data_IF_165947952251
#
_entry.id   IF_165947952251
#
_cell.length_a   1.000
_cell.length_b   1.000
_cell.length_c   1.000
_cell.angle_alpha   90.00
_cell.angle_beta   90.00
_cell.angle_gamma   90.00
#
_symmetry.space_group_name_H-M   'P 1'
#
loop_
_entity.id
_entity.type
_entity.pdbx_description
1 polymer ?
#
# COMPACT_ATOMS: atom_id res chain seq x y z
N UNK A 1 17.34 -22.52 -21.46
CA UNK A 1 16.06 -21.43 -21.11
C UNK A 1 15.10 -21.79 -22.37
N UNK A 2 14.06 -22.65 -21.46
CA UNK A 2 12.60 -22.35 -22.41
C UNK A 2 12.02 -21.05 -22.02
N UNK A 3 10.73 -20.64 -23.15
CA UNK A 3 10.27 -19.56 -22.82
C UNK A 3 8.83 -20.39 -22.38
N UNK A 4 7.97 -19.80 -21.03
CA UNK A 4 6.83 -20.57 -20.44
C UNK A 4 5.66 -19.38 -20.67
N UNK A 5 4.90 -19.39 -21.75
CA UNK A 5 3.82 -18.76 -21.69
C UNK A 5 2.98 -18.98 -20.90
N UNK A 6 2.69 -18.06 -19.85
CA UNK A 6 2.10 -17.85 -18.85
C UNK A 6 0.27 -17.46 -19.45
N UNK A 7 -0.27 -17.81 -19.93
CA UNK A 7 -2.12 -18.29 -19.84
C UNK A 7 -2.95 -17.91 -18.67
N UNK A 8 -3.54 -16.81 -18.83
CA UNK A 8 -4.45 -16.34 -17.69
C UNK A 8 -5.89 -17.98 -17.71
N UNK A 9 -5.15 -18.16 -16.63
CA UNK A 9 -6.36 -19.78 -15.98
C UNK A 9 -7.56 -19.49 -15.83
N UNK A 10 -8.57 -20.16 -15.68
CA UNK A 10 -10.31 -19.92 -15.29
C UNK A 10 -10.01 -19.82 -14.05
N UNK A 11 -10.16 -18.48 -13.21
CA UNK A 11 -10.39 -17.97 -12.14
C UNK A 11 -11.62 -18.13 -11.11
N UNK A 12 -12.85 -18.77 -11.82
CA UNK A 12 -13.52 -19.37 -11.20
C UNK A 12 -14.93 -19.67 -11.85
N UNK A 13 -15.72 -20.49 -12.26
CA UNK A 13 -16.70 -21.14 -12.33
C UNK A 13 -17.72 -20.09 -13.60
N UNK A 14 -17.03 -20.00 -14.87
CA UNK A 14 -17.20 -19.66 -16.01
C UNK A 14 -17.14 -18.09 -16.15
N UNK A 15 -16.28 -17.34 -15.62
CA UNK A 15 -16.07 -15.91 -16.02
C UNK A 15 -15.51 -16.11 -17.54
N UNK A 16 -15.73 -14.95 -18.39
CA UNK A 16 -14.81 -15.45 -19.47
C UNK A 16 -14.07 -14.59 -20.17
N UNK A 17 -13.77 -13.18 -19.02
CA UNK A 17 -12.83 -11.98 -18.61
C UNK A 17 -12.93 -11.54 -17.42
N UNK A 18 -11.30 -11.02 -17.30
CA UNK A 18 -10.85 -10.77 -16.32
C UNK A 18 -10.23 -9.22 -16.15
N UNK A 19 -10.23 -8.21 -15.58
CA UNK A 19 -9.55 -6.88 -15.68
C UNK A 19 -8.32 -7.03 -14.58
N UNK A 20 -7.53 -6.68 -15.40
CA UNK A 20 -6.35 -6.25 -14.49
C UNK A 20 -6.21 -5.32 -13.59
N UNK A 21 -6.10 -5.53 -12.31
CA UNK A 21 -6.59 -4.35 -11.12
C UNK A 21 -4.96 -3.64 -10.89
N UNK A 22 -3.94 -4.78 -10.91
CA UNK A 22 -2.75 -4.43 -10.55
C UNK A 22 -1.66 -5.57 -10.71
N UNK A 23 -0.18 -5.09 -11.55
CA UNK A 23 0.90 -6.13 -11.83
C UNK A 23 1.91 -5.56 -10.58
N UNK A 24 2.09 -6.71 -9.99
CA UNK A 24 2.94 -7.01 -8.66
C UNK A 24 4.10 -7.46 -9.32
N UNK A 25 4.73 -7.38 -10.33
CA UNK A 25 5.76 -7.54 -11.08
C UNK A 25 6.25 -6.80 -11.87
N UNK A 26 7.53 -6.58 -12.29
CA UNK A 26 8.00 -5.93 -13.29
C UNK A 26 8.93 -6.45 -14.51
N UNK A 27 8.96 -6.09 -15.99
CA UNK A 27 9.73 -6.56 -16.76
C UNK A 27 11.38 -6.73 -16.56
N UNK A 28 11.38 -7.92 -16.51
CA UNK A 28 13.22 -8.33 -15.85
C UNK A 28 13.42 -8.73 -14.45
N UNK A 29 11.95 -8.86 -13.54
CA UNK A 29 12.24 -9.22 -11.81
C UNK A 29 12.05 -10.74 -12.45
N UNK A 30 13.14 -11.69 -11.20
CA UNK A 30 12.78 -12.76 -10.91
C UNK A 30 12.24 -12.87 -10.14
N UNK A 31 10.91 -14.24 -10.58
CA UNK A 31 9.75 -14.25 -9.68
C UNK A 31 10.04 -16.11 -9.19
N UNK A 32 9.12 -16.16 -7.73
CA UNK A 32 9.33 -17.33 -7.23
C UNK A 32 8.42 -18.53 -7.89
N UNK A 33 7.53 -19.72 -7.57
CA UNK A 33 6.73 -20.58 -7.80
C UNK A 33 5.75 -20.27 -6.01
N UNK A 34 4.77 -19.95 -6.41
CA UNK A 34 3.28 -19.48 -5.46
C UNK A 34 4.14 -17.80 -5.36
N UNK A 35 4.63 -17.41 -5.71
CA UNK A 35 5.12 -15.91 -5.75
C UNK A 35 4.04 -14.76 -6.41
N UNK A 36 2.70 -13.81 -5.93
CA UNK A 36 1.65 -13.04 -6.13
C UNK A 36 2.45 -12.34 -7.86
N UNK A 37 1.90 -12.89 -8.58
CA UNK A 37 2.03 -11.80 -9.52
C UNK A 37 1.47 -10.70 -10.36
N UNK A 38 -0.20 -11.17 -10.28
CA UNK A 38 -0.93 -10.44 -10.79
C UNK A 38 -2.31 -10.40 -10.24
N UNK A 39 -2.76 -9.07 -9.91
CA UNK A 39 -4.35 -9.21 -9.20
C UNK A 39 -5.39 -8.67 -10.21
N UNK A 40 -6.08 -9.63 -10.42
CA UNK A 40 -7.30 -10.01 -11.22
C UNK A 40 -8.80 -10.08 -10.50
N UNK A 41 -9.34 -8.62 -11.18
CA UNK A 41 -10.44 -8.75 -10.84
C UNK A 41 -11.54 -8.91 -11.85
N UNK A 42 -12.62 -10.05 -11.37
CA UNK A 42 -13.63 -10.83 -12.13
C UNK A 42 -14.68 -9.93 -11.56
N UNK A 43 -16.14 -10.19 -11.70
CA UNK A 43 -17.43 -10.24 -11.99
C UNK A 43 -17.69 -9.75 -10.15
N UNK A 44 -17.25 -10.79 -9.25
CA UNK A 44 -17.67 -11.09 -7.69
C UNK A 44 -15.79 -10.94 -7.36
N UNK A 45 -14.92 -10.92 -7.10
CA UNK A 45 -13.82 -11.08 -6.55
C UNK A 45 -12.33 -10.66 -6.61
N UNK A 46 -11.73 -9.88 -6.29
CA UNK A 46 -10.42 -9.33 -6.70
C UNK A 46 -9.92 -10.96 -6.27
N UNK A 47 -8.99 -11.78 -7.22
CA UNK A 47 -8.01 -12.63 -6.81
C UNK A 47 -6.47 -12.47 -7.30
N UNK A 48 -6.09 -12.77 -6.79
CA UNK A 48 -4.28 -12.85 -7.01
C UNK A 48 -3.70 -14.27 -7.49
N UNK A 49 -3.07 -14.40 -8.78
CA UNK A 49 -2.89 -15.10 -9.34
C UNK A 49 -1.28 -15.51 -8.99
N UNK A 50 -0.73 -16.15 -8.12
CA UNK A 50 0.54 -16.88 -8.28
C UNK A 50 1.35 -17.72 -9.38
N UNK A 51 2.85 -17.64 -9.11
CA UNK A 51 3.82 -18.11 -9.78
C UNK A 51 3.54 -19.38 -10.23
N UNK A 52 3.12 -20.62 -11.51
CA UNK A 52 3.63 -21.86 -11.92
C UNK A 52 4.59 -22.10 -11.90
N UNK A 53 5.66 -20.85 -11.90
CA UNK A 53 7.57 -21.60 -12.27
C UNK A 53 8.00 -20.50 -11.98
N UNK A 54 9.59 -21.12 -10.89
CA UNK A 54 10.73 -20.12 -10.76
C UNK A 54 11.13 -19.61 -11.80
N UNK A 55 11.41 -18.21 -12.44
CA UNK A 55 11.57 -17.51 -13.75
C UNK A 55 11.65 -16.16 -13.80
N UNK A 56 12.40 -15.54 -14.75
CA UNK A 56 12.98 -14.01 -14.94
C UNK A 56 11.52 -13.70 -15.96
N UNK A 57 10.81 -12.56 -15.62
CA UNK A 57 9.69 -12.02 -16.28
C UNK A 57 10.83 -11.77 -17.75
N UNK A 58 10.46 -11.82 -18.96
CA UNK A 58 10.84 -11.32 -20.32
C UNK A 58 9.97 -10.79 -21.10
N UNK A 59 8.51 -10.62 -20.65
CA UNK A 59 7.32 -10.20 -21.26
C UNK A 59 6.21 -9.99 -20.59
N UNK A 60 5.15 -8.95 -20.46
CA UNK A 60 4.13 -8.82 -19.83
C UNK A 60 3.04 -8.47 -20.77
N UNK A 61 2.06 -9.06 -21.42
CA UNK A 61 1.00 -8.74 -22.49
C UNK A 61 -0.28 -7.78 -21.34
N UNK A 62 -1.11 -6.70 -21.62
CA UNK A 62 -1.74 -6.08 -20.63
C UNK A 62 -1.44 -4.90 -20.02
N UNK A 63 -2.08 -3.67 -20.01
CA UNK A 63 -2.46 -2.78 -19.34
C UNK A 63 -2.91 -3.06 -18.18
N UNK A 64 -2.44 -2.53 -16.85
CA UNK A 64 -3.13 -2.06 -16.09
C UNK A 64 -4.94 -0.91 -16.24
N UNK A 65 -5.56 -1.85 -15.94
CA UNK A 65 -7.16 -1.47 -16.69
C UNK A 65 -7.77 -1.99 -17.82
N UNK A 66 -6.73 -2.81 -18.08
CA UNK A 66 -7.10 -3.89 -19.48
C UNK A 66 -7.81 -5.07 -19.34
N UNK A 67 -8.79 -5.70 -20.01
CA UNK A 67 -9.91 -6.71 -20.02
C UNK A 67 -9.13 -7.62 -21.03
N UNK A 68 -8.51 -9.10 -20.01
CA UNK A 68 -8.11 -9.76 -21.19
C UNK A 68 -8.97 -11.74 -20.72
N UNK A 69 -9.12 -11.61 -22.09
CA UNK A 69 -9.86 -13.68 -21.84
C UNK A 69 -9.30 -14.46 -21.23
N UNK A 70 -9.81 -15.13 -20.77
CA UNK A 70 -9.31 -16.16 -20.18
C UNK A 70 -8.27 -17.50 -21.19
N UNK A 71 -7.31 -17.67 -21.33
CA UNK A 71 -6.67 -18.47 -21.69
C UNK A 71 -5.99 -17.68 -22.79
N UNK A 72 -5.70 -16.15 -22.93
CA UNK A 72 -4.50 -15.66 -23.31
C UNK A 72 -3.28 -15.53 -22.86
N UNK A 73 -2.29 -15.54 -23.45
CA UNK A 73 -0.68 -15.32 -22.70
C UNK A 73 -0.90 -14.00 -22.22
N UNK A 74 -0.86 -13.85 -20.40
CA UNK A 74 -0.62 -12.36 -19.86
C UNK A 74 0.93 -12.42 -19.71
N UNK A 75 2.06 -13.29 -19.62
CA UNK A 75 3.30 -13.38 -19.29
C UNK A 75 3.96 -14.44 -19.60
N UNK A 76 5.14 -13.70 -20.42
CA UNK A 76 6.47 -14.67 -20.83
C UNK A 76 7.40 -14.74 -19.78
N UNK A 77 7.70 -16.19 -19.06
CA UNK A 77 8.78 -16.37 -18.33
C UNK A 77 9.79 -16.95 -18.96
N UNK A 78 11.64 -16.55 -18.42
CA UNK A 78 12.18 -17.43 -18.59
C UNK A 78 12.97 -18.55 -17.87
N UNK A 79 12.59 -19.56 -18.34
CA UNK A 79 12.62 -20.98 -17.12
C UNK A 79 14.12 -21.82 -17.59
N UNK A 80 15.01 -22.39 -16.18
CA UNK A 80 15.60 -23.37 -16.35
C UNK A 80 15.43 -24.62 -15.95
N UNK A 81 14.38 -24.84 -17.46
CA UNK A 81 13.56 -26.11 -17.81
C UNK A 81 13.13 -26.19 -19.15
N UNK A 82 11.85 -27.38 -19.49
CA UNK A 82 11.68 -27.57 -20.65
C UNK A 82 10.57 -26.70 -21.21
N UNK A 83 10.77 -25.70 -21.99
CA UNK A 83 9.45 -24.72 -22.33
C UNK A 83 8.46 -24.79 -23.39
N UNK A 84 7.27 -24.77 -22.94
CA UNK A 84 6.36 -25.30 -23.25
C UNK A 84 6.04 -24.13 -24.77
N UNK A 85 6.61 -24.40 -25.94
CA UNK A 85 6.43 -24.07 -27.19
C UNK A 85 6.59 -24.50 -28.11
N UNK A 86 5.87 -25.04 -28.70
CA UNK A 86 6.19 -26.07 -29.81
C UNK A 86 6.54 -25.47 -30.69
N UNK A 87 7.55 -25.70 -31.83
CA UNK A 87 7.81 -25.05 -32.84
C UNK A 87 7.12 -25.46 -33.91
N UNK A 88 6.87 -23.41 -34.76
CA UNK A 88 6.34 -23.40 -35.67
C UNK A 88 7.58 -23.19 -36.83
N UNK A 89 8.78 -23.76 -36.68
CA UNK A 89 9.33 -24.02 -38.31
C UNK A 89 10.03 -22.63 -38.99
N UNK A 90 11.73 -22.27 -38.66
CA UNK A 90 13.10 -22.77 -39.60
C UNK A 90 13.62 -21.90 -39.67
N UNK A 91 15.28 -22.49 -38.96
CA UNK A 91 16.24 -22.19 -38.76
C UNK A 91 16.38 -22.61 -40.49
N UNK A 92 18.34 -22.01 -40.87
CA UNK A 92 19.21 -21.52 -40.35
C UNK A 92 19.92 -20.78 -40.75
N UNK A 93 21.68 -20.21 -40.51
CA UNK A 93 22.41 -20.53 -39.78
C UNK A 93 23.26 -19.56 -39.01
N UNK A 94 24.07 -19.98 -38.44
CA UNK A 94 25.57 -19.17 -38.55
C UNK A 94 26.30 -18.06 -37.01
N UNK A 95 26.63 -19.24 -36.40
CA UNK A 95 28.00 -18.48 -35.35
C UNK A 95 29.29 -18.43 -36.20
N UNK A 96 30.49 -17.48 -35.62
CA UNK A 96 30.74 -17.59 -34.18
C UNK A 96 31.62 -16.31 -33.88
N UNK A 97 32.05 -16.00 -32.92
CA UNK A 97 32.43 -15.25 -31.72
C UNK A 97 33.96 -15.04 -32.22
N UNK A 98 34.72 -13.97 -31.46
CA UNK A 98 35.16 -14.71 -30.08
C UNK A 98 35.22 -12.55 -29.18
N UNK A 99 35.27 -12.93 -27.79
CA UNK A 99 35.91 -12.11 -26.80
C UNK A 99 37.53 -11.82 -26.77
N UNK A 100 38.16 -11.01 -26.04
CA UNK A 100 38.17 -10.99 -24.44
C UNK A 100 38.64 -9.68 -24.00
N UNK A 101 39.30 -9.19 -22.94
CA UNK A 101 40.07 -8.78 -21.98
C UNK A 101 39.22 -7.21 -21.28
N UNK A 102 39.76 -6.57 -20.07
CA UNK A 102 40.34 -7.28 -18.96
C UNK A 102 40.03 -6.47 -17.90
N UNK A 103 40.19 -6.74 -16.69
CA UNK A 103 40.21 -5.93 -15.17
C UNK A 103 40.05 -4.43 -14.96
N UNK A 104 39.81 -3.92 -13.83
CA UNK A 104 40.43 -3.46 -12.47
C UNK A 104 39.20 -2.94 -11.52
N UNK A 105 39.52 -2.71 -10.48
CA UNK A 105 40.39 -4.00 -9.39
C UNK A 105 39.84 -3.28 -7.88
N UNK A 106 39.85 -4.37 -6.71
CA UNK A 106 39.69 -3.69 -5.59
C UNK A 106 40.77 -2.94 -4.58
N UNK A 107 40.83 -2.28 -3.48
CA UNK A 107 41.90 -2.57 -1.95
C UNK A 107 41.20 -0.86 -1.14
N UNK A 108 40.87 -1.21 0.13
CA UNK A 108 40.34 -0.76 1.07
C UNK A 108 41.69 -0.17 2.12
N UNK A 109 40.48 0.52 3.49
CA UNK A 109 41.44 0.17 4.62
C UNK A 109 42.32 1.42 4.82
N UNK A 110 42.75 2.23 6.17
CA UNK A 110 42.39 1.33 7.56
C UNK A 110 41.65 2.06 8.71
N UNK A 111 41.82 1.20 9.94
CA UNK A 111 40.95 1.60 11.33
C UNK A 111 42.14 2.20 12.37
N UNK A 112 41.98 2.73 12.79
CA UNK A 112 42.42 3.20 14.51
C UNK A 112 42.22 3.12 15.60
N UNK A 113 42.61 3.09 17.06
CA UNK A 113 41.87 2.74 17.86
C UNK A 113 42.32 3.67 19.40
N UNK A 114 41.61 3.71 20.50
CA UNK A 114 41.45 4.03 21.37
C UNK A 114 42.02 3.49 22.94
N UNK A 115 42.43 4.30 23.70
CA UNK A 115 41.94 4.94 24.80
C UNK A 115 42.57 5.78 25.99
N UNK A 116 42.30 5.91 26.98
CA UNK A 116 41.20 6.31 28.18
C UNK A 116 41.18 7.39 28.64
N UNK A 117 39.57 7.82 29.23
CA UNK A 117 38.68 8.64 30.19
C UNK A 117 39.14 9.40 30.89
N UNK A 118 38.18 10.39 31.26
CA UNK A 118 37.26 10.71 32.22
C UNK A 118 36.21 11.84 32.28
N UNK A 119 35.42 11.35 33.10
CA UNK A 119 33.81 11.77 32.75
C UNK A 119 33.05 13.33 33.66
N UNK A 120 32.39 14.26 33.53
CA UNK A 120 31.95 14.76 32.65
C UNK A 120 31.52 16.08 33.22
N UNK A 121 30.97 16.56 32.28
CA UNK A 121 29.73 17.71 32.18
C UNK A 121 28.78 17.47 31.35
N UNK A 122 27.73 17.50 32.02
CA UNK A 122 26.26 17.31 30.86
C UNK A 122 26.27 17.98 29.88
N UNK A 123 26.43 17.22 28.44
CA UNK A 123 26.51 17.78 27.40
C UNK A 123 25.29 17.30 26.39
N UNK A 124 24.00 18.77 26.02
CA UNK A 124 22.99 18.63 25.32
C UNK A 124 23.61 17.73 23.95
N UNK A 125 22.94 16.60 23.61
CA UNK A 125 23.26 15.60 22.44
C UNK A 125 22.85 16.46 21.43
N UNK A 126 23.53 17.07 20.34
CA UNK A 126 23.00 17.70 19.10
C UNK A 126 22.30 16.41 18.65
N UNK A 127 20.95 16.53 17.74
CA UNK A 127 20.28 16.01 17.25
C UNK A 127 20.94 15.03 15.90
N UNK A 128 20.81 13.45 16.40
CA UNK A 128 21.26 12.97 15.08
C UNK A 128 20.63 13.14 13.93
N UNK A 129 20.73 13.54 12.69
CA UNK A 129 20.71 13.71 11.60
C UNK A 129 19.79 11.93 11.09
N UNK A 130 18.60 12.16 10.77
CA UNK A 130 17.34 11.31 10.06
C UNK A 130 16.73 10.90 11.27
N UNK A 131 16.44 11.13 12.42
CA UNK A 131 15.35 10.36 13.21
C UNK A 131 14.58 10.96 13.46
N UNK A 132 13.50 10.94 12.95
CA UNK A 132 11.74 11.78 12.82
C UNK A 132 11.91 12.16 14.70
N UNK A 133 12.17 13.88 14.34
CA UNK A 133 12.20 14.34 15.80
C UNK A 133 10.59 14.61 16.57
N UNK A 134 11.21 14.13 17.70
CA UNK A 134 9.45 14.18 19.10
C UNK A 134 8.93 15.44 19.19
N UNK A 135 8.02 15.70 18.69
CA UNK A 135 7.71 16.82 18.89
C UNK A 135 5.82 16.59 19.02
N UNK A 136 4.96 17.33 20.18
CA UNK A 136 3.69 17.55 20.19
C UNK A 136 3.32 18.10 19.06
N UNK A 137 2.05 17.86 18.50
CA UNK A 137 1.20 18.42 17.21
C UNK A 137 1.06 20.27 17.45
N UNK A 138 1.31 20.94 18.88
CA UNK A 138 0.89 21.80 18.61
C UNK A 138 2.70 22.72 18.45
N UNK A 139 3.52 22.15 18.82
CA UNK A 139 5.01 22.44 18.60
C UNK A 139 5.09 22.49 17.30
N UNK A 140 4.88 21.27 16.38
CA UNK A 140 4.69 20.95 15.04
C UNK A 140 4.26 22.16 14.60
N UNK A 141 3.13 22.41 14.31
CA UNK A 141 2.18 23.91 13.84
C UNK A 141 3.47 25.15 14.50
N UNK A 142 3.21 25.54 15.54
CA UNK A 142 4.10 26.41 15.34
C UNK A 142 5.71 26.90 15.07
N UNK A 143 6.10 25.54 14.98
CA UNK A 143 7.61 25.39 13.92
C UNK A 143 7.38 25.40 12.46
N UNK A 144 6.24 25.23 12.26
CA UNK A 144 5.86 25.33 10.48
C UNK A 144 5.32 26.64 10.29
N UNK A 145 4.94 27.20 11.17
CA UNK A 145 4.69 29.17 11.55
C UNK A 145 6.05 29.66 11.33
N UNK A 146 6.74 29.22 12.14
CA UNK A 146 7.61 30.43 12.66
C UNK A 146 8.75 29.96 11.05
N UNK A 147 8.56 28.86 10.44
CA UNK A 147 9.73 28.35 9.63
C UNK A 147 11.05 27.30 9.83
N UNK A 148 10.76 26.99 11.27
CA UNK A 148 11.75 26.35 11.62
C UNK A 148 11.92 24.61 11.41
N UNK A 149 12.79 24.22 11.11
CA UNK A 149 13.35 22.98 11.21
C UNK A 149 13.39 22.50 12.43
N UNK A 150 12.36 21.03 12.88
CA UNK A 150 12.51 20.86 14.20
C UNK A 150 13.29 19.74 14.02
N UNK A 151 14.18 18.92 13.22
CA UNK A 151 15.40 18.40 13.12
C UNK A 151 17.08 19.41 13.54
N UNK A 152 16.71 20.84 13.65
CA UNK A 152 18.27 21.36 13.97
C UNK A 152 18.00 21.57 15.05
N UNK A 153 16.44 22.02 16.23
CA UNK A 153 16.09 22.04 17.46
C UNK A 153 16.43 20.81 18.44
N UNK A 154 17.29 21.53 19.34
CA UNK A 154 17.57 20.44 20.82
C UNK A 154 16.05 20.45 21.57
N UNK A 155 15.37 18.75 21.58
CA UNK A 155 14.61 19.02 22.71
C UNK A 155 14.80 18.55 24.21
N UNK A 156 14.68 19.68 25.18
CA UNK A 156 14.87 19.57 26.43
C UNK A 156 13.97 18.60 26.85
N UNK A 157 12.61 18.18 26.72
CA UNK A 157 11.63 17.71 27.27
C UNK A 157 12.33 16.37 27.60
N UNK A 158 11.21 15.35 28.03
CA UNK A 158 11.22 14.17 28.43
C UNK A 158 11.44 13.12 27.04
N UNK A 159 12.63 11.94 27.70
CA UNK A 159 12.98 11.72 25.91
C UNK A 159 13.49 12.02 24.57
N UNK A 160 14.09 13.41 25.45
CA UNK A 160 14.53 14.11 23.70
C UNK A 160 13.70 15.23 23.36
N UNK A 161 11.92 15.30 23.81
CA UNK A 161 11.05 15.88 23.18
C UNK A 161 11.14 17.69 22.99
N UNK A 162 10.89 17.82 21.89
CA UNK A 162 10.86 19.21 21.40
C UNK A 162 9.77 19.91 22.24
N UNK A 163 10.14 21.21 23.53
CA UNK A 163 9.03 22.17 23.73
C UNK A 163 8.63 23.45 23.35
N UNK A 164 7.77 24.03 23.37
CA UNK A 164 7.57 25.31 23.27
C UNK A 164 8.59 26.29 23.67
N UNK A 165 9.18 26.25 25.06
CA UNK A 165 10.40 26.82 25.35
C UNK A 165 12.11 26.53 24.42
N UNK A 166 11.99 25.25 24.09
CA UNK A 166 12.52 24.78 23.43
C UNK A 166 13.02 25.74 21.43
N UNK A 167 11.60 26.04 21.31
CA UNK A 167 11.42 26.76 19.83
C UNK A 167 11.58 28.38 20.29
N UNK A 168 11.30 29.12 21.44
CA UNK A 168 11.40 30.19 21.65
C UNK A 168 12.82 30.62 22.12
N UNK A 169 13.88 29.52 22.70
CA UNK A 169 14.97 30.05 22.54
C UNK A 169 16.38 29.64 21.43
N UNK A 170 15.56 28.95 20.56
CA UNK A 170 16.37 28.64 19.42
C UNK A 170 16.01 30.18 18.40
N UNK A 171 14.35 30.80 18.46
CA UNK A 171 14.50 32.06 18.10
C UNK A 171 15.21 33.02 18.50
N UNK A 172 15.76 33.07 19.69
CA UNK A 172 16.70 33.69 21.18
C UNK A 172 17.83 33.88 20.30
N UNK A 173 18.37 32.33 20.40
CA UNK A 173 19.56 32.34 20.08
C UNK A 173 20.58 32.68 19.15
N UNK A 174 19.42 33.47 17.94
CA UNK A 174 19.77 33.49 16.38
C UNK A 174 20.47 32.27 15.41
N UNK A 175 19.64 31.65 14.89
CA UNK A 175 19.71 30.66 13.90
C UNK A 175 20.99 31.17 13.35
N UNK A 176 22.62 30.01 13.00
CA UNK A 176 23.42 30.42 12.36
C UNK A 176 22.39 30.13 10.79
N UNK A 177 22.91 31.38 9.84
CA UNK A 177 21.86 31.41 8.56
C UNK A 177 22.66 30.39 7.42
N UNK A 178 22.61 29.28 7.79
CA UNK A 178 22.94 27.95 7.04
C UNK A 178 21.81 28.82 5.37
N UNK A 179 22.28 29.12 4.70
CA UNK A 179 21.59 29.43 3.55
C UNK A 179 22.03 28.27 2.51
N UNK A 180 21.07 27.67 2.61
CA UNK A 180 20.95 26.50 1.77
C UNK A 180 20.07 25.20 1.97
N UNK A 181 18.88 24.97 3.23
CA UNK A 181 18.08 23.84 3.44
C UNK A 181 17.15 24.45 2.19
N UNK A 182 16.78 23.06 1.64
CA UNK A 182 16.12 22.96 0.89
C UNK A 182 14.68 23.44 0.85
N UNK A 183 14.59 24.71 0.12
CA UNK A 183 12.87 25.43 0.07
C UNK A 183 12.07 24.25 -0.36
N UNK A 184 10.74 23.71 0.53
CA UNK A 184 10.30 23.36 0.44
C UNK A 184 9.22 24.29 -0.50
N UNK A 185 8.76 24.03 -1.83
CA UNK A 185 8.22 24.42 -2.92
C UNK A 185 6.68 23.83 -2.23
N UNK A 186 5.70 24.60 -2.45
CA UNK A 186 4.50 24.23 -2.70
C UNK A 186 4.57 23.30 -3.94
N UNK A 187 3.42 21.86 -3.44
CA UNK A 187 3.28 20.69 -4.80
C UNK A 187 2.40 21.01 -5.61
N UNK A 188 2.26 22.39 -6.64
CA UNK A 188 0.89 22.69 -7.13
C UNK A 188 0.63 21.56 -8.23
N UNK A 189 1.30 20.13 -7.84
CA UNK A 189 0.87 19.81 -9.43
C UNK A 189 -0.03 18.57 -8.88
N UNK A 190 -1.32 18.90 -10.14
CA UNK A 190 -2.40 17.94 -10.20
C UNK A 190 -1.49 16.20 -10.39
N UNK A 191 -2.16 15.45 -9.76
CA UNK A 191 -1.88 13.82 -9.73
C UNK A 191 -3.09 13.24 -10.52
N UNK A 192 -3.14 12.82 -11.60
CA UNK A 192 -4.62 12.07 -12.22
C UNK A 192 -4.62 10.58 -11.66
N UNK A 193 -5.41 10.39 -10.97
CA UNK A 193 -5.50 8.27 -10.70
C UNK A 193 -6.62 8.03 -11.44
N UNK A 194 -6.06 7.34 -12.02
CA UNK A 194 -6.91 6.33 -13.10
C UNK A 194 -7.93 5.78 -12.16
N UNK A 195 -9.72 5.43 -12.62
CA UNK A 195 -10.66 4.53 -11.86
C UNK A 195 -10.66 3.41 -12.75
N UNK A 196 -10.34 2.42 -12.11
CA UNK A 196 -9.91 0.80 -12.69
C UNK A 196 -10.55 0.30 -11.33
N UNK A 197 -10.89 -1.29 -12.26
CA UNK A 197 -11.48 -2.53 -11.20
C UNK A 197 -12.37 -2.16 -10.39
N UNK A 198 -12.49 -2.30 -9.06
CA UNK A 198 -13.89 -2.10 -8.40
C UNK A 198 -14.18 -0.40 -8.19
N UNK A 199 -13.44 0.52 -8.40
CA UNK A 199 -13.70 2.02 -8.20
C UNK A 199 -14.76 2.10 -9.19
N UNK A 200 -14.40 1.41 -10.52
CA UNK A 200 -14.99 1.58 -11.59
C UNK A 200 -16.23 1.13 -11.57
N UNK A 201 -16.59 -0.19 -11.17
CA UNK A 201 -17.67 -0.77 -11.15
C UNK A 201 -18.50 -0.29 -10.13
N UNK A 202 -18.11 0.28 -9.12
CA UNK A 202 -18.85 0.74 -7.85
C UNK A 202 -19.65 2.01 -8.42
N UNK A 203 -18.31 2.95 -9.65
CA UNK A 203 -18.66 3.93 -9.80
C UNK A 203 -20.06 3.80 -11.20
N UNK A 204 -20.06 2.64 -11.58
CA UNK A 204 -21.21 2.46 -12.78
C UNK A 204 -22.56 1.81 -11.98
N UNK A 205 -22.59 1.36 -11.27
CA UNK A 205 -23.25 0.86 -10.34
C UNK A 205 -24.16 1.89 -9.51
N UNK A 206 -23.48 3.15 -9.16
CA UNK A 206 -24.25 4.11 -8.23
C UNK A 206 -24.47 5.21 -9.27
N UNK A 207 -23.81 5.22 -9.99
CA UNK A 207 -24.60 6.27 -11.49
C UNK A 207 -25.85 5.73 -11.93
N UNK A 208 -25.85 3.86 -12.08
CA UNK A 208 -26.86 3.74 -12.62
C UNK A 208 -28.41 3.88 -11.71
N UNK A 209 -28.15 3.36 -10.45
CA UNK A 209 -28.85 3.60 -9.25
C UNK A 209 -29.63 4.76 -9.30
N UNK A 210 -28.26 6.01 -8.68
CA UNK A 210 -28.90 7.44 -8.92
C UNK A 210 -29.67 7.91 -10.27
N UNK A 211 -29.53 7.48 -11.49
CA UNK A 211 -30.19 8.02 -13.01
C UNK A 211 -31.41 6.82 -13.00
N UNK A 212 -31.49 6.18 -12.40
CA UNK A 212 -33.11 4.69 -12.71
C UNK A 212 -33.76 5.23 -11.19
N UNK A 213 -33.44 5.00 -10.60
CA UNK A 213 -34.34 5.11 -9.09
C UNK A 213 -34.76 6.40 -9.02
N UNK A 214 -35.95 7.09 -8.34
CA UNK A 214 -36.41 8.15 -7.63
C UNK A 214 -36.45 7.91 -6.64
N UNK A 215 -34.78 8.65 -5.64
CA UNK A 215 -34.52 8.61 -4.42
C UNK A 215 -35.50 9.54 -3.77
N UNK A 216 -36.53 8.81 -2.91
CA UNK A 216 -37.24 9.74 -2.11
C UNK A 216 -36.17 9.64 -0.08
N UNK A 217 -36.11 10.57 0.37
CA UNK A 217 -35.54 10.56 1.77
C UNK A 217 -36.66 10.43 2.80
N UNK A 218 -37.39 9.49 3.83
CA UNK A 218 -38.04 9.54 5.30
C UNK A 218 -37.15 9.51 6.26
N UNK A 219 -37.38 10.48 7.28
CA UNK A 219 -37.18 10.12 8.48
C UNK A 219 -37.58 10.16 9.22
N UNK A 220 -37.47 9.70 10.66
CA UNK A 220 -38.36 9.23 11.71
C UNK A 220 -37.67 9.12 13.13
N UNK A 221 -38.19 9.34 14.05
CA UNK A 221 -37.35 9.43 15.43
C UNK A 221 -37.94 7.99 16.12
N UNK A 222 -37.19 7.08 16.86
CA UNK A 222 -37.33 5.92 17.21
C UNK A 222 -36.73 5.81 18.26
N UNK A 223 -37.55 6.14 19.86
CA UNK A 223 -36.89 5.90 21.42
C UNK A 223 -36.64 4.27 21.18
N UNK A 224 -35.35 4.35 22.02
CA UNK A 224 -34.50 3.15 22.04
C UNK A 224 -34.04 3.23 23.37
N UNK A 225 -34.83 4.01 24.27
CA UNK A 225 -34.66 3.33 25.62
C UNK A 225 -35.04 1.63 26.30
N UNK A 226 -35.79 1.35 26.12
CA UNK A 226 -35.91 0.05 26.29
C UNK A 226 -35.05 -1.45 25.73
N UNK A 227 -34.91 -0.85 24.22
CA UNK A 227 -33.53 -1.46 23.93
C UNK A 227 -32.39 -1.25 24.30
N UNK A 228 -31.89 -0.54 24.52
CA UNK A 228 -30.59 -0.05 25.54
C UNK A 228 -31.19 -0.78 26.83
N UNK A 229 -31.72 -0.87 27.78
CA UNK A 229 -32.20 -1.50 28.38
C UNK A 229 -32.11 -2.85 28.50
N UNK A 230 -32.32 -3.77 27.36
CA UNK A 230 -31.99 -5.19 26.84
C UNK A 230 -30.49 -5.15 26.83
N UNK A 231 -30.01 -4.26 25.96
CA UNK A 231 -28.77 -4.39 25.37
C UNK A 231 -27.93 -4.62 26.76
N UNK A 232 -27.90 -3.56 27.82
CA UNK A 232 -27.25 -4.09 28.80
C UNK A 232 -27.30 -5.25 29.66
N UNK A 233 -28.83 -5.11 29.77
CA UNK A 233 -28.93 -6.91 30.10
C UNK A 233 -27.97 -8.00 29.57
N UNK A 234 -28.38 -8.07 28.37
CA UNK A 234 -27.76 -8.92 27.58
C UNK A 234 -25.98 -9.12 27.75
N UNK A 235 -25.75 -7.90 27.64
CA UNK A 235 -24.17 -7.77 27.58
C UNK A 235 -23.73 -7.91 29.29
N UNK A 236 -24.40 -8.20 29.94
CA UNK A 236 -24.25 -7.76 31.12
C UNK A 236 -23.97 -9.80 31.82
N UNK A 237 -25.02 -10.22 31.09
CA UNK A 237 -24.93 -11.85 31.26
C UNK A 237 -24.21 -12.03 30.21
N UNK A 238 -23.31 -11.72 29.57
CA UNK A 238 -22.64 -11.99 28.66
C UNK A 238 -21.70 -13.44 28.95
N UNK A 239 -21.64 -14.96 28.45
CA UNK A 239 -20.78 -15.43 28.35
C UNK A 239 -18.89 -14.98 28.19
N UNK A 240 -18.11 -15.51 28.77
CA UNK A 240 -16.95 -15.87 28.00
C UNK A 240 -16.19 -15.79 26.91
N UNK A 241 -15.63 -14.79 26.09
CA UNK A 241 -15.28 -14.85 25.14
C UNK A 241 -16.21 -14.43 23.71
N UNK A 242 -17.72 -14.61 23.69
CA UNK A 242 -18.46 -13.92 23.27
C UNK A 242 -18.69 -12.11 22.65
N UNK A 243 -19.01 -12.33 21.75
CA UNK A 243 -18.91 -10.74 21.07
C UNK A 243 -19.81 -10.09 22.09
N UNK A 244 -19.50 -9.16 21.97
CA UNK A 244 -20.16 -7.82 22.60
C UNK A 244 -21.35 -7.35 22.08
N UNK A 245 -22.59 -7.13 22.43
CA UNK A 245 -23.57 -6.74 21.39
C UNK A 245 -24.02 -5.46 20.92
N UNK A 246 -23.70 -4.82 19.68
CA UNK A 246 -24.00 -3.54 19.60
C UNK A 246 -25.79 -3.63 19.34
N UNK A 247 -26.12 -1.92 18.44
CA UNK A 247 -27.30 -1.86 18.19
C UNK A 247 -27.51 -2.47 17.00
N UNK A 248 -26.65 -2.85 16.26
CA UNK A 248 -27.09 -3.49 14.30
C UNK A 248 -27.79 -5.08 14.91
N UNK A 249 -27.33 -6.09 15.90
CA UNK A 249 -28.20 -7.09 15.46
C UNK A 249 -29.33 -7.14 15.83
N UNK A 250 -30.04 -5.99 16.87
CA UNK A 250 -31.48 -6.03 17.05
C UNK A 250 -31.99 -5.13 15.83
N UNK A 251 -31.89 -4.19 15.07
CA UNK A 251 -32.21 -3.23 14.23
C UNK A 251 -32.46 -4.13 12.60
N UNK A 252 -30.94 -4.93 13.04
CA UNK A 252 -31.12 -6.17 11.38
C UNK A 252 -32.30 -7.34 12.07
N UNK A 253 -32.81 -7.90 13.02
CA UNK A 253 -33.55 -8.32 13.53
C UNK A 253 -34.80 -7.88 13.60
N UNK A 254 -34.84 -6.80 13.53
CA UNK A 254 -36.28 -5.89 13.48
C UNK A 254 -36.75 -5.97 12.00
N UNK A 255 -35.49 -5.58 11.03
CA UNK A 255 -35.68 -5.80 9.75
C UNK A 255 -36.43 -7.00 8.75
N UNK A 256 -35.80 -7.98 9.50
CA UNK A 256 -36.27 -9.11 8.87
C UNK A 256 -37.31 -9.79 9.04
N UNK A 257 -37.95 -9.22 10.58
CA UNK A 257 -39.42 -9.16 11.05
C UNK A 257 -40.01 -8.19 9.74
N UNK A 258 -39.99 -7.41 9.75
CA UNK A 258 -41.00 -6.05 9.15
C UNK A 258 -40.81 -6.53 7.89
N UNK A 259 -39.95 -7.43 6.94
CA UNK A 259 -39.66 -7.81 5.25
C UNK A 259 -40.58 -8.96 5.30
N UNK A 260 -40.65 -9.98 6.77
CA UNK A 260 -41.64 -10.93 6.52
C UNK A 260 -43.17 -10.47 6.96
N UNK A 261 -43.52 -9.24 7.22
CA UNK A 261 -44.79 -8.72 7.36
C UNK A 261 -45.40 -7.79 6.43
N UNK A 262 -44.59 -7.23 5.15
CA UNK A 262 -44.26 -6.46 4.76
C UNK A 262 -43.31 -6.72 3.49
N UNK A 263 -43.34 -7.69 2.44
CA UNK A 263 -42.51 -7.96 1.51
C UNK A 263 -42.75 -7.07 0.33
N UNK A 264 -43.05 -5.94 0.46
CA UNK A 264 -43.14 -4.94 -1.29
C UNK A 264 -41.87 -3.91 -1.13
#
# INVERSE_FOLDING_TARGET
>A
MGIFAFRLPDIGEGVVEGEIVEWMVSVGDSVKEDDPILSVMTDKATVEIPSPVDGKVTSMKGEAGEILAVGQVCIEFEVEGDGNTEEGGSEPESEPEPTPEVKQEVTPEPKKESPPASPPPVVSTPAVPGLKPLASPAVRKRAREGGIDLTAVAGSGPAGRITHADLDSWKQAGSPVAAGGPTRSARTGTTDIPVMGLRKRISEAMSTSYSTIPHFSYFEEVDVTELESLRQHLNGQRPEGAPKLTYLPFIMQALVKALGERPE
#
